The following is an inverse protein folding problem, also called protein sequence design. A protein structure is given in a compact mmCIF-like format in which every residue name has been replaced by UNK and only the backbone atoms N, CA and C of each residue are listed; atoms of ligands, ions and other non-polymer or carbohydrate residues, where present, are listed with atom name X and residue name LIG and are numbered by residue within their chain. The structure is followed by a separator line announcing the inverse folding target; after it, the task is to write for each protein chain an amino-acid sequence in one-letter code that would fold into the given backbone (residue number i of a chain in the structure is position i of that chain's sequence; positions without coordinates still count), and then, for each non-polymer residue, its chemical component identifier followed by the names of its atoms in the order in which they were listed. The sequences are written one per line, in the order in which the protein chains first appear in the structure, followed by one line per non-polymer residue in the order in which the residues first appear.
data_IF_515376530156
#
_entry.id   IF_515376530156
#
_cell.length_a   1.000
_cell.length_b   1.000
_cell.length_c   1.000
_cell.angle_alpha   90.00
_cell.angle_beta   90.00
_cell.angle_gamma   90.00
#
_symmetry.space_group_name_H-M   'P 1'
#
loop_
_entity.id
_entity.type
_entity.pdbx_description
1 polymer ?
#
# COMPACT_ATOMS: atom_id res chain seq x y z
N UNK A 1 11.55 43.74 12.61
CA UNK A 1 10.18 43.52 12.08
C UNK A 1 10.16 42.64 10.58
N UNK A 2 11.17 41.71 10.40
CA UNK A 2 10.88 41.24 9.13
C UNK A 2 9.64 40.43 8.85
N UNK A 3 9.33 41.35 7.56
CA UNK A 3 8.03 40.92 6.76
C UNK A 3 7.83 39.76 6.04
N UNK A 4 7.30 38.16 6.74
CA UNK A 4 7.64 37.02 6.18
C UNK A 4 7.17 37.65 4.93
N UNK A 5 7.49 36.70 3.44
CA UNK A 5 6.95 36.58 2.42
C UNK A 5 5.57 35.88 2.51
N UNK A 6 4.56 35.97 1.38
CA UNK A 6 3.32 35.59 1.04
C UNK A 6 3.62 34.04 0.87
N UNK A 7 5.01 33.21 0.15
CA UNK A 7 5.28 31.90 0.07
C UNK A 7 5.85 31.21 1.72
N UNK A 8 6.56 32.16 2.24
CA UNK A 8 6.73 31.15 3.51
C UNK A 8 5.46 31.17 4.52
N UNK A 9 4.27 32.30 4.97
CA UNK A 9 2.82 32.00 5.17
C UNK A 9 2.46 30.71 4.66
N UNK A 10 2.46 31.05 3.28
CA UNK A 10 1.88 29.16 2.62
C UNK A 10 2.05 28.31 3.36
N UNK A 11 3.80 27.90 3.20
CA UNK A 11 4.45 26.81 3.56
C UNK A 11 4.17 26.70 4.91
N UNK A 12 4.41 27.39 5.80
CA UNK A 12 4.23 27.51 7.43
C UNK A 12 2.57 27.03 7.67
N UNK A 13 1.46 26.43 6.77
CA UNK A 13 0.16 26.51 6.70
C UNK A 13 -0.02 25.36 7.18
N UNK A 14 0.52 24.25 6.71
CA UNK A 14 -0.11 22.56 6.68
C UNK A 14 -0.91 22.00 7.79
N UNK A 15 -2.32 22.24 7.40
CA UNK A 15 -2.84 22.00 8.28
C UNK A 15 -3.76 20.22 7.35
N UNK A 16 -3.32 19.24 8.23
CA UNK A 16 -4.04 18.16 7.86
C UNK A 16 -5.03 18.06 7.48
N UNK A 17 -6.07 18.18 8.72
CA UNK A 17 -7.65 19.15 8.78
C UNK A 17 -8.44 19.82 6.96
N UNK A 18 -7.31 20.52 7.23
CA UNK A 18 -7.69 21.69 5.87
C UNK A 18 -7.00 20.54 4.26
N UNK A 19 -6.35 20.14 3.99
CA UNK A 19 -5.67 19.63 2.82
C UNK A 19 -6.95 17.78 2.84
N UNK A 20 -6.93 17.56 3.82
CA UNK A 20 -8.39 16.46 3.79
C UNK A 20 -9.63 17.25 3.08
N UNK A 21 -9.77 18.80 3.69
CA UNK A 21 -11.18 19.26 2.91
C UNK A 21 -11.00 19.57 1.84
N UNK A 22 -9.54 19.81 1.18
CA UNK A 22 -9.43 20.73 -0.13
C UNK A 22 -9.04 19.53 -1.37
N UNK A 23 -8.47 18.07 -0.99
CA UNK A 23 -8.85 17.02 -1.24
C UNK A 23 -10.40 16.63 -1.75
N UNK A 24 -10.74 16.48 -0.67
CA UNK A 24 -12.79 16.24 -1.08
C UNK A 24 -13.69 17.08 -1.79
N UNK A 25 -12.88 18.28 -1.25
CA UNK A 25 -14.04 19.67 -2.40
C UNK A 25 -13.20 19.44 -3.75
N UNK A 26 -11.96 19.16 -4.16
CA UNK A 26 -11.54 18.88 -5.25
C UNK A 26 -11.73 16.52 -5.52
N UNK A 27 -11.92 16.26 -5.30
CA UNK A 27 -12.80 14.86 -5.56
C UNK A 27 -13.97 14.84 -5.73
N UNK A 28 -15.24 15.69 -5.05
CA UNK A 28 -16.12 15.78 -5.68
C UNK A 28 -16.57 16.84 -6.82
N UNK A 29 -15.45 17.13 -7.38
CA UNK A 29 -15.50 17.77 -8.56
C UNK A 29 -15.82 17.33 -10.39
N UNK A 30 -16.31 17.81 -10.96
CA UNK A 30 -16.13 17.24 -12.76
C UNK A 30 -15.06 17.03 -12.74
N UNK A 31 -13.75 16.30 -12.76
CA UNK A 31 -12.67 15.60 -13.07
C UNK A 31 -12.45 14.94 -14.43
N UNK A 32 -13.91 14.29 -15.10
CA UNK A 32 -13.31 13.89 -16.11
C UNK A 32 -14.60 14.56 -17.25
N UNK A 33 -13.95 14.11 -18.68
CA UNK A 33 -15.27 14.31 -19.49
C UNK A 33 -15.04 13.37 -21.26
N UNK A 34 -16.34 13.18 -20.87
CA UNK A 34 -15.77 12.52 -22.70
C UNK A 34 -16.39 13.71 -23.65
N UNK A 35 -15.68 14.07 -25.22
CA UNK A 35 -15.46 14.67 -25.90
C UNK A 35 -15.96 13.95 -27.38
N UNK A 36 -17.52 14.36 -27.47
CA UNK A 36 -18.34 13.97 -29.00
C UNK A 36 -18.50 15.24 -29.89
N UNK A 37 -16.94 14.87 -30.82
CA UNK A 37 -17.30 15.99 -31.95
C UNK A 37 -17.05 18.08 -31.00
N UNK A 38 -16.94 18.65 -31.67
CA UNK A 38 -16.64 19.96 -31.19
C UNK A 38 -17.24 20.81 -30.32
N UNK A 39 -18.85 20.09 -29.59
CA UNK A 39 -19.64 21.12 -29.09
C UNK A 39 -20.66 20.13 -28.28
N UNK A 40 -19.69 18.83 -27.90
CA UNK A 40 -20.76 17.88 -26.96
C UNK A 40 -19.61 17.39 -25.75
N UNK A 41 -19.81 18.12 -24.64
CA UNK A 41 -19.28 17.39 -23.43
C UNK A 41 -19.87 16.48 -22.65
N UNK A 42 -19.75 15.35 -22.40
CA UNK A 42 -19.88 14.59 -21.03
C UNK A 42 -18.91 14.85 -19.84
N UNK A 43 -19.79 15.21 -19.02
CA UNK A 43 -18.51 15.59 -17.55
C UNK A 43 -19.20 14.29 -16.37
N UNK A 44 -18.18 14.17 -15.83
CA UNK A 44 -18.36 13.20 -14.97
C UNK A 44 -17.57 13.04 -13.60
N UNK A 45 -18.62 12.89 -12.49
CA UNK A 45 -17.75 13.14 -10.93
C UNK A 45 -16.73 11.89 -11.22
N UNK A 46 -15.62 11.64 -10.15
CA UNK A 46 -14.85 10.47 -10.18
C UNK A 46 -15.93 9.07 -9.72
N UNK A 47 -16.63 9.34 -8.72
CA UNK A 47 -17.70 8.30 -7.90
C UNK A 47 -19.05 8.04 -8.93
N UNK A 48 -19.01 8.94 -10.06
CA UNK A 48 -19.94 8.51 -10.74
C UNK A 48 -19.72 7.59 -11.77
N UNK A 49 -18.41 8.11 -12.51
CA UNK A 49 -17.51 7.36 -13.67
C UNK A 49 -17.88 5.73 -12.59
N UNK A 50 -17.06 5.69 -11.57
CA UNK A 50 -17.03 4.25 -11.21
C UNK A 50 -18.68 3.53 -11.14
N UNK A 51 -19.11 4.30 -10.08
CA UNK A 51 -20.81 3.89 -10.46
C UNK A 51 -21.44 3.10 -11.98
N UNK A 52 -21.12 4.13 -12.83
CA UNK A 52 -21.83 4.10 -14.32
C UNK A 52 -20.99 2.16 -14.83
N UNK A 53 -19.48 2.75 -14.73
CA UNK A 53 -18.55 1.59 -15.69
C UNK A 53 -18.08 1.09 -14.58
N UNK A 54 -17.44 0.68 -13.79
CA UNK A 54 -16.57 0.54 -12.71
C UNK A 54 -16.96 -0.37 -11.47
N UNK A 55 -18.00 -0.08 -11.35
CA UNK A 55 -18.28 -0.99 -10.23
C UNK A 55 -18.60 -2.22 -9.86
N UNK A 56 -19.45 -2.69 -11.25
CA UNK A 56 -20.29 -3.97 -10.96
C UNK A 56 -18.85 -4.84 -11.75
N UNK A 57 -18.25 -4.57 -12.19
CA UNK A 57 -16.73 -5.55 -12.51
C UNK A 57 -15.77 -5.48 -11.47
N UNK A 58 -16.00 -4.77 -10.74
CA UNK A 58 -15.27 -4.69 -9.53
C UNK A 58 -14.91 -6.12 -8.63
N UNK A 59 -13.76 -6.84 -8.29
CA UNK A 59 -13.70 -7.67 -7.79
C UNK A 59 -14.16 -7.24 -6.05
N UNK A 60 -13.66 -6.46 -5.26
CA UNK A 60 -12.99 -5.90 -4.06
C UNK A 60 -14.45 -5.15 -3.43
N UNK A 61 -15.32 -4.76 -4.14
CA UNK A 61 -16.54 -4.35 -4.03
C UNK A 61 -17.07 -4.66 -2.97
N UNK A 62 -17.10 -6.00 -2.78
CA UNK A 62 -17.92 -7.02 -1.97
C UNK A 62 -19.37 -6.89 -2.22
N UNK A 63 -19.83 -6.43 -1.30
CA UNK A 63 -21.55 -6.45 -1.78
C UNK A 63 -21.83 -4.85 -1.70
N UNK A 64 -21.35 -4.07 -1.88
CA UNK A 64 -21.55 -2.57 -2.44
C UNK A 64 -21.99 -2.22 -3.76
N UNK A 65 -23.05 -1.67 -3.79
CA UNK A 65 -23.82 -1.39 -5.00
C UNK A 65 -23.56 0.15 -5.62
N UNK A 66 -23.09 0.90 -4.80
CA UNK A 66 -22.84 2.10 -5.62
C UNK A 66 -21.54 2.57 -4.40
N UNK A 67 -20.87 3.93 -4.93
CA UNK A 67 -19.56 4.41 -4.28
C UNK A 67 -20.11 4.79 -2.72
N UNK A 68 -21.28 5.50 -2.92
CA UNK A 68 -22.10 5.68 -1.61
C UNK A 68 -21.99 4.79 -0.60
N UNK A 69 -22.88 3.70 -1.43
CA UNK A 69 -22.58 2.69 -0.17
C UNK A 69 -21.99 2.22 -0.07
N UNK A 70 -20.55 1.81 -0.45
CA UNK A 70 -19.16 2.07 0.10
C UNK A 70 -18.71 2.88 0.90
N UNK A 71 -19.02 4.24 0.63
CA UNK A 71 -19.25 5.45 1.58
C UNK A 71 -19.51 4.81 3.14
N UNK A 72 -20.51 4.79 2.94
CA UNK A 72 -21.28 4.34 4.14
C UNK A 72 -20.69 3.08 4.73
N UNK A 73 -20.35 2.26 4.01
CA UNK A 73 -19.86 0.78 5.00
C UNK A 73 -18.24 0.74 5.12
N UNK A 74 -18.05 1.87 5.04
CA UNK A 74 -16.60 2.02 5.29
C UNK A 74 -15.98 3.42 6.32
N UNK A 75 -17.38 3.57 6.99
CA UNK A 75 -17.57 5.19 7.64
C UNK A 75 -16.67 6.13 7.64
N UNK A 76 -16.80 6.65 5.68
CA UNK A 76 -16.29 7.38 5.77
C UNK A 76 -17.09 8.43 6.05
N UNK A 77 -16.24 9.54 7.11
CA UNK A 77 -17.44 10.95 6.98
C UNK A 77 -17.27 11.88 5.75
N UNK A 78 -18.68 12.63 5.62
CA UNK A 78 -18.64 13.62 4.84
C UNK A 78 -17.92 15.20 5.31
N UNK A 79 -16.80 15.25 4.72
CA UNK A 79 -15.21 16.35 5.33
C UNK A 79 -15.82 17.71 5.79
N UNK A 80 -17.46 17.98 5.19
CA UNK A 80 -17.69 19.80 5.39
C UNK A 80 -18.42 19.74 6.97
N UNK A 81 -18.87 18.77 7.70
CA UNK A 81 -19.39 18.60 9.40
C UNK A 81 -18.50 18.40 10.32
N UNK A 82 -17.17 18.38 9.82
CA UNK A 82 -16.31 17.43 11.52
C UNK A 82 -15.38 18.75 11.35
N UNK A 83 -15.17 18.99 13.09
CA UNK A 83 -14.26 19.28 13.27
C UNK A 83 -12.72 18.86 13.61
N UNK A 84 -12.69 17.73 13.62
CA UNK A 84 -11.55 16.79 13.78
C UNK A 84 -11.60 15.16 13.08
N UNK A 85 -10.87 15.02 12.42
CA UNK A 85 -10.88 13.54 11.76
C UNK A 85 -9.83 12.60 12.88
N UNK A 86 -9.97 10.89 13.25
CA UNK A 86 -9.06 10.70 13.72
C UNK A 86 -8.21 10.18 12.32
N UNK A 87 -6.88 9.43 12.90
CA UNK A 87 -5.88 9.47 11.62
C UNK A 87 -6.55 8.11 10.92
N UNK A 88 -7.09 7.25 11.77
CA UNK A 88 -7.51 6.17 10.70
C UNK A 88 -8.32 6.24 9.81
N UNK A 89 -9.29 7.45 10.15
CA UNK A 89 -10.55 8.01 8.87
C UNK A 89 -10.05 8.61 7.73
N UNK A 90 -8.72 9.53 8.14
CA UNK A 90 -8.00 9.76 6.92
C UNK A 90 -7.54 8.88 6.02
N UNK A 91 -6.49 8.04 6.99
CA UNK A 91 -5.97 7.09 5.90
C UNK A 91 -7.14 6.04 5.01
N UNK A 92 -7.98 5.84 5.99
CA UNK A 92 -9.33 5.10 5.34
C UNK A 92 -9.74 5.98 4.11
N UNK A 93 -10.49 6.96 4.09
CA UNK A 93 -10.68 7.74 2.90
C UNK A 93 -9.66 8.39 1.92
N UNK A 94 -8.34 8.50 2.19
CA UNK A 94 -7.25 8.96 0.97
C UNK A 94 -6.90 7.47 0.35
N UNK A 95 -7.16 6.07 1.24
CA UNK A 95 -7.03 4.95 0.39
C UNK A 95 -8.44 4.84 -0.56
N UNK A 96 -9.94 5.45 0.08
CA UNK A 96 -10.97 5.33 -1.07
C UNK A 96 -10.63 5.77 -2.26
N UNK A 97 -9.99 7.25 -1.85
CA UNK A 97 -10.08 8.46 -3.04
C UNK A 97 -8.95 7.53 -4.10
N UNK A 98 -7.67 7.18 -3.81
CA UNK A 98 -6.70 6.68 -4.41
C UNK A 98 -7.40 5.47 -5.26
N UNK A 99 -8.29 4.53 -4.40
CA UNK A 99 -8.89 3.47 -5.15
C UNK A 99 -10.00 3.61 -6.20
N UNK A 100 -10.57 5.01 -6.21
CA UNK A 100 -11.55 5.31 -7.22
C UNK A 100 -10.94 5.99 -8.45
N UNK A 101 -9.69 6.49 -8.31
CA UNK A 101 -8.81 7.31 -9.14
C UNK A 101 -8.18 6.52 -9.51
N UNK A 102 -7.84 5.44 -9.36
CA UNK A 102 -7.33 4.30 -9.93
C UNK A 102 -7.82 3.32 -11.32
N UNK A 103 -9.49 2.76 -10.50
CA UNK A 103 -10.81 2.57 -11.32
C UNK A 103 -10.88 3.36 -12.51
N UNK A 104 -11.07 4.95 -12.39
CA UNK A 104 -11.01 5.50 -13.56
C UNK A 104 -9.80 5.61 -14.33
N UNK A 105 -9.00 5.73 -13.94
CA UNK A 105 -7.66 5.35 -14.66
C UNK A 105 -7.97 3.90 -15.66
N UNK A 106 -7.57 2.97 -14.72
CA UNK A 106 -8.16 1.82 -15.58
C UNK A 106 -8.83 1.97 -16.79
N UNK A 107 -10.22 2.52 -16.38
CA UNK A 107 -11.55 2.78 -17.55
C UNK A 107 -10.96 3.86 -18.34
N UNK A 108 -10.27 4.76 -18.51
CA UNK A 108 -9.70 6.07 -18.89
C UNK A 108 -8.64 4.65 -20.27
N UNK A 109 -7.71 4.12 -19.16
CA UNK A 109 -6.78 3.44 -20.50
C UNK A 109 -7.47 2.89 -21.32
N UNK A 110 -8.29 2.13 -21.03
CA UNK A 110 -9.27 1.45 -21.99
C UNK A 110 -10.29 2.06 -22.96
N UNK A 111 -10.31 3.47 -22.66
CA UNK A 111 -11.28 4.59 -23.57
C UNK A 111 -10.89 5.52 -23.89
N UNK A 112 -9.92 5.84 -24.83
CA UNK A 112 -9.05 6.94 -25.57
C UNK A 112 -9.85 8.24 -25.82
N UNK A 113 -11.07 8.71 -25.31
CA UNK A 113 -12.13 9.37 -25.17
C UNK A 113 -12.71 10.08 -24.06
N UNK A 114 -12.59 9.51 -22.73
CA UNK A 114 -12.53 10.27 -21.55
C UNK A 114 -11.11 10.87 -21.15
N UNK A 115 -11.42 11.94 -21.17
CA UNK A 115 -9.94 13.26 -20.89
C UNK A 115 -10.35 13.65 -19.57
N UNK A 116 -9.13 14.21 -18.78
CA UNK A 116 -9.43 14.65 -17.57
C UNK A 116 -9.16 16.40 -18.02
N UNK A 117 -8.94 17.29 -16.21
CA UNK A 117 -9.05 18.57 -16.35
C UNK A 117 -8.10 18.59 -15.58
N UNK A 118 -7.64 19.92 -15.48
CA UNK A 118 -6.65 20.53 -14.64
C UNK A 118 -6.65 20.45 -12.85
N UNK A 119 -8.05 20.52 -12.72
CA UNK A 119 -8.53 19.99 -10.97
C UNK A 119 -8.11 18.73 -11.19
N UNK A 120 -8.02 17.94 -12.14
CA UNK A 120 -7.62 16.41 -11.61
C UNK A 120 -6.23 16.57 -11.50
N UNK A 121 -5.03 17.11 -11.84
CA UNK A 121 -3.78 17.16 -11.83
C UNK A 121 -3.82 17.76 -10.65
N UNK A 122 -4.24 18.99 -10.13
CA UNK A 122 -4.34 19.58 -8.90
C UNK A 122 -5.10 18.35 -7.69
N UNK A 123 -6.01 17.45 -7.94
CA UNK A 123 -5.93 17.32 -6.71
C UNK A 123 -4.79 15.80 -6.80
N UNK A 124 -4.64 14.96 -7.72
CA UNK A 124 -3.19 14.44 -7.56
C UNK A 124 -2.13 15.21 -6.96
N UNK A 125 -1.88 16.38 -7.22
CA UNK A 125 -0.93 16.91 -6.78
C UNK A 125 -1.29 17.02 -5.21
N UNK A 126 -1.85 17.64 -4.17
CA UNK A 126 -2.21 17.84 -3.05
C UNK A 126 -3.00 16.34 -2.73
N UNK A 127 -2.91 15.43 -2.95
CA UNK A 127 -3.22 13.64 -2.80
C UNK A 127 -1.56 13.74 -2.44
N UNK A 128 -0.56 13.68 -3.57
CA UNK A 128 1.08 13.34 -3.30
C UNK A 128 1.43 14.27 -2.24
N UNK A 129 1.12 15.70 -1.61
CA UNK A 129 1.42 16.15 -1.18
C UNK A 129 1.36 16.13 0.35
N UNK A 130 -0.27 15.68 0.56
CA UNK A 130 -0.73 14.81 1.58
C UNK A 130 0.63 13.59 2.72
N UNK A 131 0.34 12.79 1.29
CA UNK A 131 1.09 11.56 1.55
C UNK A 131 2.44 11.44 1.88
N UNK A 132 3.10 12.42 1.15
CA UNK A 132 4.47 12.88 1.23
C UNK A 132 4.47 13.16 2.83
N UNK A 133 3.92 14.19 3.03
CA UNK A 133 4.08 14.46 4.78
C UNK A 133 4.06 13.60 5.34
N UNK A 134 3.22 12.85 5.10
CA UNK A 134 2.49 11.86 6.53
C UNK A 134 3.64 10.32 6.26
N UNK A 135 5.03 10.23 5.35
CA UNK A 135 5.79 9.67 4.80
C UNK A 135 5.06 8.30 4.50
N UNK A 136 3.96 8.72 3.35
CA UNK A 136 3.10 7.36 2.57
C UNK A 136 3.24 7.53 1.44
N UNK A 137 3.21 6.11 1.00
CA UNK A 137 2.96 6.21 -0.52
C UNK A 137 1.73 5.12 -1.15
N UNK A 138 1.38 5.02 -2.32
CA UNK A 138 0.80 4.69 -3.25
C UNK A 138 1.20 3.48 -3.24
N UNK A 139 0.19 2.15 -3.21
CA UNK A 139 0.81 0.51 -4.04
C UNK A 139 -0.20 0.13 -4.98
N UNK A 140 0.00 0.30 -6.54
CA UNK A 140 -1.07 0.03 -6.80
C UNK A 140 -0.77 -1.56 -7.66
N UNK A 141 -1.93 -2.31 -7.69
CA UNK A 141 -1.71 -3.74 -8.04
C UNK A 141 -2.46 -3.93 -9.51
N UNK A 142 -1.96 -3.61 -10.29
CA UNK A 142 -2.96 -3.90 -11.67
C UNK A 142 -3.77 -5.13 -11.60
N UNK A 143 -3.62 -6.33 -11.97
CA UNK A 143 -3.91 -7.37 -11.82
C UNK A 143 -5.00 -7.74 -11.09
N UNK A 144 -4.97 -7.73 -9.42
CA UNK A 144 -6.04 -7.55 -8.77
C UNK A 144 -6.97 -6.04 -8.35
N UNK A 145 -6.57 -4.86 -9.01
CA UNK A 145 -7.57 -3.90 -9.30
C UNK A 145 -7.64 -3.14 -7.81
N UNK A 146 -6.33 -3.39 -7.26
CA UNK A 146 -6.29 -3.03 -5.82
C UNK A 146 -5.36 -1.75 -5.73
N UNK A 147 -5.66 -0.45 -4.68
CA UNK A 147 -4.56 0.14 -4.11
C UNK A 147 -4.50 0.33 -2.74
N UNK A 148 -3.29 -0.24 -2.08
CA UNK A 148 -2.89 0.18 -0.67
C UNK A 148 -2.12 2.00 -0.76
N UNK A 149 -2.36 2.36 0.23
CA UNK A 149 -1.75 3.35 0.92
C UNK A 149 -0.42 2.71 2.36
N UNK A 150 0.45 2.83 2.60
CA UNK A 150 1.42 2.13 2.95
C UNK A 150 2.94 3.32 3.04
N UNK A 151 3.54 2.72 4.21
CA UNK A 151 4.60 3.91 4.90
C UNK A 151 5.44 3.28 3.61
N UNK A 152 6.22 4.18 3.74
CA UNK A 152 7.71 4.42 2.57
C UNK A 152 8.86 3.64 3.17
N UNK A 153 8.99 2.55 2.71
CA UNK A 153 9.74 1.56 3.06
C UNK A 153 10.92 1.11 1.88
N UNK A 154 12.00 1.78 2.17
CA UNK A 154 12.81 1.12 0.58
C UNK A 154 13.18 -0.53 0.82
N UNK A 155 13.58 -0.82 1.80
CA UNK A 155 13.32 -2.11 2.56
C UNK A 155 12.44 -2.77 1.98
N UNK A 156 10.95 -2.78 2.41
CA UNK A 156 9.77 -3.19 1.83
C UNK A 156 9.81 -3.25 0.17
N UNK A 157 9.70 -2.25 -0.22
CA UNK A 157 9.64 -2.05 -1.56
C UNK A 157 10.52 -2.87 -2.57
N UNK A 158 11.86 -2.97 -2.25
CA UNK A 158 13.03 -3.89 -2.70
C UNK A 158 12.03 -6.00 -2.51
N UNK A 159 11.67 -5.96 -1.69
CA UNK A 159 11.02 -7.03 -1.32
C UNK A 159 9.49 -7.60 -2.24
N UNK A 160 8.42 -6.22 -2.11
CA UNK A 160 7.53 -6.00 -3.12
C UNK A 160 7.86 -6.30 -4.73
N UNK A 161 8.86 -5.67 -5.10
CA UNK A 161 9.29 -5.76 -5.80
C UNK A 161 9.94 -7.38 -7.09
N UNK A 162 10.44 -7.72 -5.39
CA UNK A 162 10.96 -9.50 -5.61
C UNK A 162 10.10 -10.45 -6.28
N UNK A 163 8.72 -10.13 -5.33
CA UNK A 163 7.63 -11.44 -5.12
C UNK A 163 6.48 -11.48 -6.15
N UNK A 164 5.70 -12.18 -6.29
CA UNK A 164 4.60 -12.24 -6.97
C UNK A 164 3.12 -11.28 -6.34
N UNK A 165 2.69 -10.49 -7.01
CA UNK A 165 1.77 -9.72 -6.48
C UNK A 165 1.06 -10.31 -5.64
N UNK A 166 0.60 -11.45 -5.10
CA UNK A 166 -0.56 -12.11 -4.17
C UNK A 166 0.18 -12.24 -2.80
N UNK A 167 1.74 -12.53 -2.69
CA UNK A 167 2.61 -12.21 -1.72
C UNK A 167 2.75 -10.91 -1.02
N UNK A 168 3.06 -9.83 -2.56
CA UNK A 168 3.41 -8.55 -2.17
C UNK A 168 1.82 -8.17 -1.57
N UNK A 169 1.04 -8.22 -2.03
CA UNK A 169 -0.33 -7.62 -1.50
C UNK A 169 -0.07 -7.97 0.37
N UNK A 170 -0.10 -9.45 0.61
CA UNK A 170 -0.04 -9.72 1.94
C UNK A 170 0.87 -8.96 2.59
N UNK A 171 2.43 -8.88 2.44
CA UNK A 171 3.35 -7.70 2.69
C UNK A 171 3.14 -6.61 3.12
N UNK A 172 1.97 -6.15 2.29
CA UNK A 172 1.42 -4.34 2.16
C UNK A 172 0.31 -4.66 2.98
N UNK A 173 -0.72 -5.67 3.54
CA UNK A 173 -1.81 -5.95 4.68
C UNK A 173 -0.99 -5.82 5.51
N UNK A 174 -0.14 -6.64 5.89
CA UNK A 174 0.13 -7.15 7.41
C UNK A 174 0.50 -5.25 7.62
N UNK A 175 1.28 -4.66 7.72
CA UNK A 175 1.33 -3.19 8.14
C UNK A 175 0.43 -2.38 7.78
N UNK A 176 -0.62 -2.53 7.06
CA UNK A 176 -1.41 -1.40 7.33
C UNK A 176 -2.27 -1.11 8.67
N UNK A 177 -3.07 0.07 8.25
CA UNK A 177 -3.51 -0.13 9.80
C UNK A 177 -4.72 -0.48 10.32
N UNK A 178 -5.65 -0.73 9.39
CA UNK A 178 -6.51 -1.59 9.35
C UNK A 178 -6.51 -2.89 10.13
N UNK A 179 -5.07 -3.37 10.21
CA UNK A 179 -4.90 -4.76 10.67
C UNK A 179 -4.23 -5.14 12.41
N UNK A 180 -3.74 -3.43 12.74
CA UNK A 180 -3.56 -3.12 13.97
C UNK A 180 -4.66 -3.91 14.59
N UNK A 181 -3.78 -4.51 15.82
CA UNK A 181 -4.57 -5.36 17.06
C UNK A 181 -5.52 -6.43 16.53
N UNK A 182 -5.39 -6.73 15.18
CA UNK A 182 -6.11 -8.20 14.56
C UNK A 182 -5.07 -9.19 14.53
N UNK A 183 -5.08 -9.66 15.58
CA UNK A 183 -3.82 -11.18 16.02
C UNK A 183 -4.44 -12.00 14.56
N UNK A 184 -5.89 -12.54 14.25
CA UNK A 184 -5.98 -13.53 13.67
C UNK A 184 -5.54 -13.61 12.46
N UNK A 185 -5.98 -12.24 11.92
CA UNK A 185 -5.73 -12.23 10.61
C UNK A 185 -3.84 -11.62 9.77
N UNK A 186 -2.94 -10.93 11.22
CA UNK A 186 -1.93 -10.84 10.75
C UNK A 186 -1.18 -12.72 11.17
N UNK A 187 -1.49 -13.05 11.92
CA UNK A 187 -1.48 -14.48 11.91
C UNK A 187 -1.60 -15.30 10.76
N UNK A 188 -2.59 -15.39 10.00
CA UNK A 188 -2.69 -16.29 8.97
C UNK A 188 -1.85 -15.41 7.34
N UNK A 189 -1.50 -13.91 7.41
CA UNK A 189 -0.79 -13.78 6.74
C UNK A 189 0.96 -13.92 7.18
N UNK A 190 1.28 -14.32 8.60
CA UNK A 190 2.41 -14.66 8.97
C UNK A 190 2.48 -16.13 8.43
N UNK A 191 1.72 -17.04 8.12
CA UNK A 191 1.86 -18.60 7.84
C UNK A 191 1.84 -18.93 6.52
N UNK A 192 0.78 -17.80 6.08
CA UNK A 192 1.32 -17.50 4.25
C UNK A 192 2.81 -17.30 4.23
N UNK A 193 3.18 -16.07 4.40
CA UNK A 193 4.80 -16.01 4.62
C UNK A 193 5.72 -16.98 4.69
N UNK A 194 5.22 -18.03 5.99
CA UNK A 194 6.66 -18.58 6.58
C UNK A 194 6.47 -19.77 5.41
N UNK A 195 5.58 -20.07 4.50
CA UNK A 195 5.76 -21.17 3.30
C UNK A 195 6.20 -20.98 2.53
N UNK A 196 6.55 -19.28 1.79
CA UNK A 196 7.35 -18.54 0.75
C UNK A 196 8.68 -19.25 1.61
N UNK A 197 8.92 -17.91 3.39
CA UNK A 197 10.49 -18.29 3.34
C UNK A 197 10.57 -19.94 3.61
N UNK A 198 10.14 -21.25 3.83
CA UNK A 198 11.04 -22.60 3.78
C UNK A 198 11.01 -22.38 2.20
N UNK A 199 10.75 -22.14 1.19
CA UNK A 199 11.37 -22.45 -0.10
C UNK A 199 12.83 -21.65 -0.08
N UNK A 200 12.68 -20.91 0.35
CA UNK A 200 14.19 -19.71 -0.02
C UNK A 200 15.15 -20.38 1.61
N UNK A 201 14.80 -20.90 2.36
CA UNK A 201 15.45 -21.24 3.30
C UNK A 201 16.84 -21.86 3.44
N UNK A 202 16.83 -23.00 2.45
CA UNK A 202 18.07 -23.96 2.02
C UNK A 202 19.35 -23.06 1.40
N UNK A 203 18.50 -21.72 0.49
CA UNK A 203 19.65 -20.86 -0.02
C UNK A 203 19.84 -19.63 1.21
N UNK A 204 19.20 -19.41 2.03
CA UNK A 204 19.71 -18.19 2.99
C UNK A 204 20.62 -19.31 4.15
N UNK A 205 20.64 -20.51 4.48
CA UNK A 205 21.64 -21.16 5.24
C UNK A 205 22.66 -21.10 4.97
N UNK A 206 23.18 -21.02 3.92
CA UNK A 206 24.45 -20.80 2.32
C UNK A 206 25.14 -19.80 3.08
N UNK A 207 24.42 -18.28 3.93
CA UNK A 207 24.90 -17.40 4.06
C UNK A 207 25.43 -17.38 5.11
N UNK A 208 25.43 -18.51 6.46
CA UNK A 208 26.39 -18.02 7.57
C UNK A 208 25.77 -16.84 8.62
N UNK A 209 24.37 -17.26 8.21
CA UNK A 209 23.62 -15.60 9.58
C UNK A 209 22.80 -16.83 10.49
N UNK A 210 22.84 -15.98 11.45
CA UNK A 210 21.67 -16.55 12.34
C UNK A 210 20.10 -16.13 11.95
N UNK A 211 19.88 -15.34 11.48
CA UNK A 211 18.77 -14.51 10.80
C UNK A 211 17.76 -15.89 10.44
N UNK A 212 18.39 -16.68 9.74
CA UNK A 212 17.31 -17.49 9.08
C UNK A 212 16.76 -18.86 10.31
N UNK A 213 17.96 -18.57 10.85
CA UNK A 213 17.68 -20.01 12.58
C UNK A 213 16.43 -19.14 13.27
N UNK A 214 16.75 -18.17 13.12
CA UNK A 214 16.15 -17.33 14.43
C UNK A 214 14.30 -16.76 13.94
N UNK A 215 14.32 -16.17 12.76
CA UNK A 215 13.27 -16.43 11.91
C UNK A 215 12.35 -17.45 11.64
N UNK A 216 12.82 -19.09 11.46
CA UNK A 216 12.84 -20.20 11.81
C UNK A 216 12.17 -20.78 12.54
N UNK A 217 12.60 -20.28 13.95
CA UNK A 217 12.65 -20.30 15.09
C UNK A 217 10.96 -19.70 15.44
N UNK A 218 11.07 -17.95 15.72
CA UNK A 218 9.71 -17.45 15.92
C UNK A 218 8.91 -18.09 14.99
N UNK A 219 8.77 -18.34 13.58
CA UNK A 219 8.00 -19.02 12.63
C UNK A 219 7.52 -19.84 13.55
N UNK A 220 8.21 -21.11 14.05
CA UNK A 220 7.73 -22.48 14.48
C UNK A 220 6.94 -22.20 15.62
N UNK A 221 7.37 -21.23 16.71
CA UNK A 221 6.82 -20.58 17.85
C UNK A 221 5.48 -20.41 18.10
N UNK A 222 5.51 -19.16 17.13
CA UNK A 222 4.11 -18.52 17.61
C UNK A 222 3.57 -18.79 16.34
N UNK A 223 3.36 -19.35 14.90
CA UNK A 223 2.66 -19.24 14.18
C UNK A 223 2.14 -20.67 14.08
N UNK A 224 3.17 -21.79 14.02
CA UNK A 224 2.68 -23.02 13.46
C UNK A 224 2.03 -23.74 15.05
N UNK A 225 2.68 -23.06 15.73
CA UNK A 225 2.17 -23.96 17.20
C UNK A 225 2.63 -24.98 17.69
N UNK A 226 3.93 -24.95 17.67
CA UNK A 226 4.65 -26.41 18.22
C UNK A 226 4.00 -27.05 19.25
N UNK A 227 3.61 -27.93 19.87
CA UNK A 227 2.82 -28.77 21.32
C UNK A 227 4.09 -27.69 22.33
N UNK A 228 5.02 -27.58 22.46
CA UNK A 228 5.63 -26.62 23.49
C UNK A 228 5.73 -25.76 23.35
N UNK A 229 5.30 -25.11 22.95
CA UNK A 229 5.01 -23.38 23.11
C UNK A 229 3.39 -22.81 23.09
N UNK A 230 2.73 -24.13 22.71
CA UNK A 230 1.20 -23.81 23.53
C UNK A 230 0.68 -23.24 24.60
N UNK A 231 1.47 -23.57 25.58
CA UNK A 231 1.42 -22.73 27.28
C UNK A 231 1.71 -21.65 26.95
N UNK A 232 2.82 -21.32 26.80
CA UNK A 232 3.59 -20.22 26.85
C UNK A 232 3.34 -19.01 26.28
N UNK A 233 2.44 -19.30 24.65
CA UNK A 233 1.37 -18.50 23.80
C UNK A 233 0.32 -18.19 24.75
N UNK A 234 -0.33 -19.13 25.26
CA UNK A 234 -1.49 -19.05 25.27
C UNK A 234 -1.37 -18.03 27.14
N UNK A 235 -0.50 -17.74 27.69
CA UNK A 235 -0.07 -17.02 28.94
C UNK A 235 0.34 -15.50 28.49
N UNK A 236 0.56 -15.17 26.66
CA UNK A 236 1.19 -13.89 26.73
C UNK A 236 -0.70 -12.74 26.24
N UNK A 237 -0.04 -11.80 26.64
CA UNK A 237 -1.35 -10.58 26.71
C UNK A 237 -1.24 -10.74 25.04
N UNK A 238 -2.53 -9.99 24.55
CA UNK A 238 -2.70 -9.86 22.88
C UNK A 238 -1.41 -8.90 22.52
N UNK A 239 -1.28 -7.54 23.77
CA UNK A 239 0.02 -6.49 22.83
C UNK A 239 1.45 -7.66 22.68
N UNK A 240 1.71 -8.39 23.93
CA UNK A 240 3.10 -8.89 23.57
C UNK A 240 2.83 -10.01 22.38
N UNK A 241 2.02 -10.71 22.09
CA UNK A 241 1.89 -11.57 21.30
C UNK A 241 1.71 -10.96 19.71
N UNK A 242 0.90 -9.69 19.96
CA UNK A 242 1.33 -8.86 18.38
C UNK A 242 2.58 -7.95 18.17
N UNK A 243 3.67 -7.91 19.45
CA UNK A 243 4.90 -7.45 19.52
C UNK A 243 5.78 -9.11 18.65
N UNK A 244 5.22 -10.62 19.32
CA UNK A 244 6.08 -11.07 18.64
C UNK A 244 6.02 -11.53 17.20
N UNK A 245 4.51 -11.14 16.51
CA UNK A 245 4.24 -11.35 15.49
C UNK A 245 5.16 -10.24 14.72
N UNK A 246 4.74 -8.84 15.16
CA UNK A 246 5.11 -7.89 14.17
C UNK A 246 7.30 -8.21 14.44
N UNK A 247 7.66 -8.62 15.14
CA UNK A 247 8.96 -9.25 15.13
C UNK A 247 9.17 -10.46 14.27
N UNK A 248 8.42 -11.18 14.21
CA UNK A 248 8.25 -12.12 12.98
C UNK A 248 8.41 -11.79 11.86
N UNK A 249 7.46 -10.63 11.68
CA UNK A 249 7.25 -10.46 10.38
C UNK A 249 8.79 -9.63 9.88
N UNK A 250 9.28 -9.08 10.23
CA UNK A 250 10.52 -7.87 10.60
C UNK A 250 11.68 -9.08 9.78
N UNK A 251 12.20 -10.07 10.66
CA UNK A 251 13.06 -11.22 10.23
C UNK A 251 12.97 -11.92 9.36
N UNK A 252 11.51 -12.14 8.96
CA UNK A 252 11.24 -12.60 7.40
C UNK A 252 11.29 -11.68 6.16
N UNK A 253 11.08 -10.07 6.71
CA UNK A 253 11.53 -9.29 5.49
C UNK A 253 12.72 -9.07 5.22
N UNK A 254 13.63 -9.42 6.14
CA UNK A 254 14.81 -9.70 5.97
C UNK A 254 15.42 -11.10 5.58
N UNK A 255 15.08 -11.64 5.72
CA UNK A 255 15.04 -12.82 5.36
C UNK A 255 15.03 -13.23 3.37
N UNK A 256 13.70 -12.37 3.23
CA UNK A 256 13.53 -12.11 1.97
C UNK A 256 14.51 -11.23 1.18
N UNK A 257 14.41 -9.98 1.67
CA UNK A 257 15.46 -9.31 1.69
C UNK A 257 17.29 -10.33 0.97
N UNK A 258 17.59 -10.88 1.83
CA UNK A 258 18.83 -11.59 1.69
C UNK A 258 18.45 -12.49 0.35
N UNK A 259 17.70 -13.38 1.03
CA UNK A 259 17.21 -14.03 -0.83
C UNK A 259 17.63 -12.77 -2.26
N UNK A 260 16.92 -11.56 -2.15
CA UNK A 260 16.92 -10.89 -3.21
C UNK A 260 18.24 -10.64 -3.61
N UNK A 261 19.25 -10.72 -2.22
CA UNK A 261 20.75 -10.59 -2.44
C UNK A 261 21.26 -11.63 -2.91
N UNK A 262 20.80 -13.14 -2.99
CA UNK A 262 21.73 -14.29 -3.45
C UNK A 262 21.20 -14.14 -4.77
N UNK A 263 20.01 -13.62 -5.32
CA UNK A 263 20.13 -13.78 -7.18
C UNK A 263 20.89 -12.16 -7.47
N UNK A 264 20.87 -10.88 -6.77
CA UNK A 264 21.55 -10.35 -7.56
C UNK A 264 23.47 -10.64 -7.25
N UNK A 265 23.65 -11.68 -6.40
CA UNK A 265 25.34 -11.61 -6.23
C UNK A 265 25.32 -12.60 -7.64
N UNK A 266 24.32 -13.35 -8.17
CA UNK A 266 24.96 -14.12 -9.25
C UNK A 266 24.92 -13.68 -10.71
N UNK A 267 24.08 -12.46 -10.79
CA UNK A 267 25.00 -11.30 -11.78
C UNK A 267 25.81 -10.37 -11.44
N UNK A 268 26.18 -10.10 -10.05
CA UNK A 268 27.43 -9.72 -9.82
C UNK A 268 28.63 -11.02 -10.10
N UNK A 269 28.95 -11.79 -9.82
CA UNK A 269 29.68 -13.04 -10.43
C UNK A 269 30.12 -13.14 -11.70
N UNK A 270 28.61 -13.24 -12.67
CA UNK A 270 28.42 -13.24 -13.78
C UNK A 270 29.55 -12.04 -14.54
N UNK A 271 29.33 -10.91 -14.08
CA UNK A 271 29.59 -9.28 -14.21
C UNK A 271 31.56 -9.34 -13.91
N UNK A 272 31.91 -10.26 -13.08
CA UNK A 272 33.97 -10.06 -12.27
C UNK A 272 33.95 -10.98 -13.35
N UNK A 273 33.07 -12.19 -13.75
CA UNK A 273 34.13 -12.80 -14.77
C UNK A 273 34.61 -12.48 -16.23
N UNK A 274 33.45 -11.80 -16.96
CA UNK A 274 33.56 -11.25 -17.94
C UNK A 274 34.54 -9.76 -17.69
N UNK A 275 34.27 -9.16 -16.77
CA UNK A 275 35.73 -8.58 -16.96
C UNK A 275 37.01 -8.58 -16.49
N UNK A 276 37.11 -10.16 -15.69
CA UNK A 276 38.48 -10.78 -16.14
C UNK A 276 38.82 -11.65 -17.08
N UNK A 277 38.16 -11.47 -17.60
CA UNK A 277 38.43 -12.48 -18.92
C UNK A 277 38.73 -11.63 -20.23
N UNK A 278 38.24 -10.02 -20.49
CA UNK A 278 38.43 -9.12 -21.03
C UNK A 278 39.28 -8.30 -20.62
N UNK A 279 40.34 -8.63 -19.50
CA UNK A 279 41.49 -7.77 -18.73
C UNK A 279 42.69 -8.52 -19.18
N UNK A 280 42.67 -9.90 -20.04
CA UNK A 280 43.55 -10.59 -20.29
C UNK A 280 43.74 -11.15 -21.87
N UNK A 281 43.30 -10.23 -22.65
CA UNK A 281 43.18 -10.12 -24.22
C UNK A 281 43.81 -8.36 -23.94
#
# INVERSE_FOLDING_TARGET
MDKEHIFEKLNKSFDLNIEIRRIEALFCTKLYYEQFGSYRRIWYFPEQLVDEYCIFSWEHRKNCITCRDMRETLGIPHFDYVDCYTQDEVLTYLEYVANILFLCEIWRKSHSDLKVTDEYDMLIQNLNVVLDTLNLEIKCFEESRQVFIKEKNNAINIVLDSVDDNIAIDIVKYNHHMLKGKLEEKRKILAFLATEFEGMRKQLKSMKCNIEDDAGYLLNTFIRHNNNSKMYIQSLSNDELERWYDKTYELVMICFLQNKYLQDKKDIKSLKQRMSENTKN
#
